data_IF_030935004699
#
_entry.id   IF_030935004699
#
_cell.length_a   1.000
_cell.length_b   1.000
_cell.length_c   1.000
_cell.angle_alpha   90.00
_cell.angle_beta   90.00
_cell.angle_gamma   90.00
#
_symmetry.space_group_name_H-M   'P 1'
#
loop_
_entity.id
_entity.type
_entity.pdbx_description
1 polymer ?
#
# COMPACT_ATOMS: atom_id res chain seq x y z
N UNK A 1 -19.31 -15.99 -28.01
CA UNK A 1 -17.83 -16.31 -27.62
C UNK A 1 -17.50 -14.73 -26.63
N UNK A 2 -17.90 -14.93 -25.50
CA UNK A 2 -17.35 -14.96 -24.06
C UNK A 2 -16.71 -15.74 -22.87
N UNK A 3 -16.30 -16.07 -23.06
CA UNK A 3 -15.56 -15.83 -21.42
C UNK A 3 -13.81 -15.69 -21.36
N UNK A 4 -13.46 -14.84 -21.44
CA UNK A 4 -12.07 -14.26 -20.65
C UNK A 4 -12.15 -12.88 -19.64
N UNK A 5 -13.17 -12.48 -19.91
CA UNK A 5 -13.21 -11.59 -18.59
C UNK A 5 -13.49 -12.51 -17.18
N UNK A 6 -13.51 -13.96 -17.09
CA UNK A 6 -14.34 -13.99 -15.65
C UNK A 6 -12.75 -14.89 -15.08
N UNK A 7 -11.73 -15.02 -16.02
CA UNK A 7 -10.64 -15.34 -14.88
C UNK A 7 -9.79 -14.58 -14.18
N UNK A 8 -9.87 -13.55 -14.49
CA UNK A 8 -9.30 -12.25 -14.58
C UNK A 8 -9.81 -11.53 -12.64
N UNK A 9 -11.26 -11.76 -12.41
CA UNK A 9 -11.99 -11.67 -11.25
C UNK A 9 -11.43 -12.77 -10.28
N UNK A 10 -10.96 -13.57 -10.22
CA UNK A 10 -10.86 -14.55 -9.21
C UNK A 10 -9.94 -13.75 -7.65
N UNK A 11 -8.69 -13.77 -8.45
CA UNK A 11 -8.09 -12.72 -7.69
C UNK A 11 -7.97 -11.45 -6.87
N UNK A 12 -9.24 -10.62 -7.18
CA UNK A 12 -9.93 -9.45 -7.02
C UNK A 12 -10.81 -10.26 -5.28
N UNK A 13 -11.71 -10.93 -5.57
CA UNK A 13 -12.10 -11.97 -5.20
C UNK A 13 -11.58 -12.59 -3.64
N UNK A 14 -10.17 -12.77 -4.10
CA UNK A 14 -9.49 -13.72 -3.67
C UNK A 14 -8.93 -13.01 -2.27
N UNK A 15 -8.58 -11.78 -1.92
CA UNK A 15 -7.80 -10.71 -1.29
C UNK A 15 -9.49 -10.55 -0.42
N UNK A 16 -10.62 -9.83 -1.10
CA UNK A 16 -11.68 -9.73 0.17
C UNK A 16 -12.16 -10.66 1.04
N UNK A 17 -11.80 -11.97 0.17
CA UNK A 17 -12.54 -13.54 0.90
C UNK A 17 -11.13 -13.15 2.15
N UNK A 18 -9.63 -13.24 1.79
CA UNK A 18 -8.70 -13.02 2.57
C UNK A 18 -9.17 -12.10 3.79
N UNK A 19 -9.09 -11.24 4.01
CA UNK A 19 -9.55 -10.34 4.58
C UNK A 19 -10.95 -10.44 5.27
N UNK A 20 -11.92 -10.95 5.10
CA UNK A 20 -13.22 -11.60 5.31
C UNK A 20 -12.90 -12.74 6.45
N UNK A 21 -12.12 -13.49 5.92
CA UNK A 21 -11.39 -15.04 6.90
C UNK A 21 -10.46 -14.34 7.82
N UNK A 22 -9.84 -13.43 7.62
CA UNK A 22 -9.07 -12.27 8.49
C UNK A 22 -9.78 -11.83 9.68
N UNK A 23 -10.66 -11.89 9.25
CA UNK A 23 -11.55 -11.22 10.25
C UNK A 23 -12.97 -12.31 10.87
N UNK A 24 -13.51 -12.94 10.61
CA UNK A 24 -14.05 -14.30 10.94
C UNK A 24 -13.99 -15.83 11.29
N UNK A 25 -12.57 -15.95 11.00
CA UNK A 25 -11.87 -17.05 11.32
C UNK A 25 -10.81 -16.93 11.91
N UNK A 26 -10.69 -18.04 12.90
CA UNK A 26 -9.30 -17.91 13.53
C UNK A 26 -8.24 -18.37 12.34
N UNK A 27 -7.30 -16.82 12.47
CA UNK A 27 -6.17 -16.81 11.45
C UNK A 27 -5.08 -18.13 12.11
N UNK A 28 -4.95 -19.16 11.65
CA UNK A 28 -4.13 -20.08 11.96
C UNK A 28 -2.19 -19.57 12.07
N UNK A 29 -1.76 -19.95 12.70
CA UNK A 29 -0.06 -19.39 12.96
C UNK A 29 0.67 -19.30 11.87
N UNK A 30 0.34 -20.33 11.18
CA UNK A 30 0.76 -20.98 9.55
C UNK A 30 0.52 -19.59 8.72
N UNK A 31 -0.68 -19.61 8.69
CA UNK A 31 -1.15 -17.92 8.05
C UNK A 31 -0.41 -17.03 7.51
N UNK A 32 -0.67 -16.90 9.02
CA UNK A 32 0.47 -15.33 9.81
C UNK A 32 1.97 -15.17 9.26
N UNK A 33 2.54 -16.40 9.71
CA UNK A 33 4.06 -17.06 9.08
C UNK A 33 3.88 -16.76 7.29
N UNK A 34 3.44 -17.38 6.80
CA UNK A 34 3.49 -17.02 5.61
C UNK A 34 3.29 -15.67 4.92
N UNK A 35 2.19 -14.80 5.70
CA UNK A 35 2.11 -13.68 5.38
C UNK A 35 3.52 -12.82 5.55
N UNK A 36 3.90 -12.62 6.41
CA UNK A 36 5.26 -12.24 7.34
C UNK A 36 6.44 -12.60 6.43
N UNK A 37 6.64 -13.91 5.98
CA UNK A 37 7.75 -14.07 4.37
C UNK A 37 7.26 -13.28 3.51
N UNK A 38 6.26 -13.16 3.03
CA UNK A 38 5.53 -12.48 1.45
C UNK A 38 5.98 -11.28 1.60
N UNK A 39 5.32 -10.85 3.03
CA UNK A 39 5.80 -9.23 2.40
C UNK A 39 7.16 -8.80 2.81
N UNK A 40 7.34 -9.49 3.58
CA UNK A 40 9.09 -9.26 3.92
C UNK A 40 10.09 -9.64 2.32
N UNK A 41 9.68 -10.49 2.10
CA UNK A 41 9.86 -10.60 0.66
C UNK A 41 9.81 -9.64 -0.52
N UNK A 42 8.76 -9.36 -0.45
CA UNK A 42 8.17 -8.14 -1.24
C UNK A 42 8.70 -6.92 -0.37
N UNK A 43 9.22 -6.50 0.36
CA UNK A 43 9.94 -5.52 1.13
C UNK A 43 11.49 -5.34 0.51
N UNK A 44 12.41 -6.65 0.20
CA UNK A 44 13.55 -7.26 -0.51
C UNK A 44 13.20 -6.58 -1.78
N UNK A 45 12.42 -6.77 -2.30
CA UNK A 45 12.32 -6.05 -3.79
C UNK A 45 11.81 -4.38 -3.99
N UNK A 46 11.30 -4.30 -2.89
CA UNK A 46 11.10 -2.65 -2.72
C UNK A 46 11.26 -1.90 -1.94
N UNK A 47 11.96 -1.23 -1.28
CA UNK A 47 12.10 -0.34 -0.08
C UNK A 47 10.47 -0.06 0.33
N UNK A 48 9.51 0.78 -0.48
CA UNK A 48 8.36 1.25 0.15
C UNK A 48 7.76 0.10 1.00
N UNK A 49 7.78 -1.31 0.68
CA UNK A 49 6.99 -2.32 1.01
C UNK A 49 7.02 -2.87 2.23
N UNK A 50 8.08 -2.40 3.29
CA UNK A 50 8.88 -1.83 4.48
C UNK A 50 7.97 -1.89 5.22
N UNK A 51 7.15 -0.30 5.06
CA UNK A 51 6.05 0.03 5.68
C UNK A 51 4.55 -0.90 5.92
N UNK A 52 4.68 -1.92 4.83
CA UNK A 52 3.67 -2.57 5.36
C UNK A 52 3.93 -3.75 6.42
N UNK A 53 5.11 -4.02 7.00
CA UNK A 53 5.48 -4.64 8.15
C UNK A 53 4.77 -3.98 9.41
N UNK A 54 5.35 -2.68 9.58
CA UNK A 54 4.63 -1.78 10.93
C UNK A 54 3.20 -2.22 11.13
N UNK A 55 2.55 -2.00 9.41
CA UNK A 55 1.21 -1.47 9.48
C UNK A 55 0.74 -2.62 10.43
N UNK A 56 0.88 -4.14 9.48
CA UNK A 56 0.06 -5.16 9.50
C UNK A 56 0.25 -5.76 11.08
N UNK A 57 1.58 -5.63 11.89
CA UNK A 57 1.59 -5.64 13.39
C UNK A 57 0.42 -4.75 13.81
N UNK A 58 0.99 -3.70 13.81
CA UNK A 58 -0.39 -2.94 14.53
C UNK A 58 -2.03 -2.79 14.23
N UNK A 59 -2.22 -4.21 13.26
CA UNK A 59 -3.61 -4.35 13.26
C UNK A 59 -3.28 -5.62 13.69
N UNK A 60 -2.63 -6.62 13.74
CA UNK A 60 -2.63 -7.77 14.89
C UNK A 60 -3.03 -7.29 16.06
N UNK A 61 -1.79 -6.37 16.88
CA UNK A 61 -1.84 -5.77 17.64
C UNK A 61 -3.35 -5.28 18.00
N UNK A 62 -3.94 -4.67 17.45
CA UNK A 62 -5.08 -3.75 17.30
C UNK A 62 -6.23 -4.54 17.47
N UNK A 63 -6.23 -5.97 16.92
CA UNK A 63 -7.24 -6.91 17.08
C UNK A 63 -6.82 -8.09 18.16
N UNK A 64 -5.99 -7.69 19.14
CA UNK A 64 -5.58 -8.40 20.10
C UNK A 64 -4.97 -9.75 19.76
N UNK A 65 -4.47 -9.85 18.74
CA UNK A 65 -3.86 -11.21 18.04
C UNK A 65 -2.50 -11.20 18.66
N UNK A 66 -2.00 -11.49 19.72
CA UNK A 66 -0.69 -11.32 19.80
C UNK A 66 -0.09 -12.62 20.00
N UNK A 67 -0.62 -13.56 19.66
CA UNK A 67 0.23 -14.48 19.16
C UNK A 67 0.86 -14.57 17.82
N UNK A 68 -0.49 -14.19 16.96
CA UNK A 68 0.25 -13.98 15.53
C UNK A 68 1.16 -12.71 15.03
N UNK A 69 0.98 -11.98 16.45
CA UNK A 69 1.48 -10.43 15.88
C UNK A 69 3.36 -11.31 16.35
N UNK A 70 3.79 -11.71 16.89
CA UNK A 70 4.77 -12.35 17.63
C UNK A 70 5.22 -13.72 15.96
N UNK A 71 4.44 -14.59 15.98
CA UNK A 71 4.52 -15.04 14.55
C UNK A 71 4.84 -14.09 13.65
N UNK A 72 4.28 -13.26 12.87
CA UNK A 72 4.62 -12.50 12.03
C UNK A 72 5.65 -11.78 12.11
N UNK A 73 6.11 -11.04 13.07
CA UNK A 73 7.32 -10.50 13.76
C UNK A 73 8.25 -11.30 13.08
N UNK A 74 8.26 -12.61 13.60
CA UNK A 74 9.05 -13.68 13.94
C UNK A 74 9.84 -14.13 12.27
N UNK A 75 8.57 -14.66 11.52
CA UNK A 75 8.81 -14.53 10.07
C UNK A 75 9.60 -13.70 9.24
N UNK A 76 8.77 -12.56 9.78
CA UNK A 76 9.26 -11.30 8.48
C UNK A 76 10.35 -10.80 9.10
N UNK A 77 11.01 -11.09 10.31
CA UNK A 77 12.44 -10.71 10.97
C UNK A 77 13.53 -11.71 10.05
N UNK A 78 13.43 -13.48 9.94
CA UNK A 78 14.00 -14.38 9.57
C UNK A 78 14.17 -14.00 8.06
N UNK A 79 13.31 -13.42 6.87
CA UNK A 79 13.03 -13.71 5.99
C UNK A 79 13.67 -12.09 5.49
N UNK A 80 13.89 -11.21 6.43
CA UNK A 80 14.76 -9.82 6.06
C UNK A 80 15.82 -9.90 6.70
N UNK A 81 16.31 -10.49 7.25
CA UNK A 81 17.50 -10.67 8.61
C UNK A 81 18.61 -10.76 7.48
N UNK A 82 18.91 -11.40 6.41
CA UNK A 82 20.07 -11.45 4.94
C UNK A 82 20.21 -10.00 4.48
N UNK A 83 19.18 -9.25 4.53
CA UNK A 83 19.21 -7.96 4.00
C UNK A 83 19.71 -6.72 5.15
N UNK A 84 19.38 -6.99 6.19
CA UNK A 84 20.42 -6.36 7.17
C UNK A 84 21.67 -6.64 7.32
N UNK A 85 21.60 -8.06 7.37
CA UNK A 85 23.69 -8.35 7.56
C UNK A 85 24.36 -7.88 6.35
N UNK A 86 23.85 -7.41 5.07
CA UNK A 86 24.59 -7.14 3.74
C UNK A 86 24.51 -5.49 4.24
N UNK A 87 23.88 -4.81 4.90
CA UNK A 87 23.61 -3.63 4.65
C UNK A 87 24.37 -3.03 5.86
N UNK A 88 24.65 -3.56 7.58
CA UNK A 88 25.71 -3.97 7.67
C UNK A 88 26.89 -3.96 8.02
N UNK A 89 27.08 -4.95 7.18
CA UNK A 89 28.21 -4.88 6.57
C UNK A 89 29.17 -4.21 5.74
N UNK A 90 28.14 -4.08 4.48
CA UNK A 90 28.62 -3.00 3.86
C UNK A 90 28.61 -1.55 3.68
N UNK A 91 27.58 -0.59 4.44
CA UNK A 91 27.53 0.58 4.89
C UNK A 91 27.71 0.77 6.18
N UNK A 92 27.62 -0.10 7.26
CA UNK A 92 27.75 0.17 8.58
C UNK A 92 26.87 0.49 9.25
N UNK A 93 25.68 -0.06 8.79
CA UNK A 93 23.89 0.44 9.54
C UNK A 93 23.27 -0.16 8.92
N UNK A 94 22.21 -1.42 9.58
CA UNK A 94 21.40 -2.58 8.60
C UNK A 94 20.33 -1.28 8.03
N UNK A 95 20.07 -0.30 8.43
CA UNK A 95 19.16 0.44 8.09
C UNK A 95 19.34 1.29 6.89
N UNK A 96 20.43 1.27 6.16
CA UNK A 96 21.18 1.99 4.96
C UNK A 96 20.84 0.95 3.50
N UNK A 97 20.21 1.67 2.63
CA UNK A 97 19.87 1.54 1.43
C UNK A 97 20.98 1.30 0.91
N UNK A 98 21.02 0.25 -0.10
CA UNK A 98 22.30 0.44 -1.00
C UNK A 98 22.39 1.78 -2.56
N UNK A 99 21.92 2.71 -2.47
CA UNK A 99 22.10 3.69 -3.18
C UNK A 99 22.55 4.97 -2.96
N UNK A 100 23.97 4.86 -2.91
CA UNK A 100 25.23 6.28 -2.67
C UNK A 100 25.35 6.75 -4.03
N UNK A 101 24.47 7.25 -4.85
CA UNK A 101 24.52 7.63 -6.23
C UNK A 101 23.75 8.44 -5.83
N UNK A 102 24.82 10.00 -5.87
CA UNK A 102 24.11 11.32 -4.99
C UNK A 102 23.18 11.87 -6.49
N UNK A 103 23.92 11.49 -7.64
CA UNK A 103 23.23 12.09 -8.98
C UNK A 103 21.59 11.38 -9.20
N UNK A 104 21.35 10.49 -8.86
CA UNK A 104 19.97 9.80 -8.81
C UNK A 104 19.09 9.93 -7.55
N UNK A 105 19.42 10.41 -6.22
CA UNK A 105 18.67 10.80 -5.48
C UNK A 105 18.75 12.08 -5.68
N UNK A 106 17.22 12.74 -6.72
CA UNK A 106 17.32 14.31 -6.67
C UNK A 106 17.00 15.24 -5.31
N UNK A 107 18.00 16.23 -5.51
CA UNK A 107 17.27 17.32 -4.80
C UNK A 107 16.74 17.05 -3.24
N UNK A 108 17.01 16.39 -2.96
CA UNK A 108 16.57 16.26 -1.30
C UNK A 108 17.79 16.39 -0.22
N UNK A 109 16.92 16.97 0.87
CA UNK A 109 18.16 16.87 2.18
C UNK A 109 18.59 15.43 2.24
N UNK A 110 19.75 15.04 2.41
CA UNK A 110 20.80 14.28 2.91
C UNK A 110 20.33 13.61 3.64
N UNK A 111 19.08 12.96 3.96
CA UNK A 111 19.48 11.98 5.56
C UNK A 111 19.61 10.41 5.14
N UNK A 112 20.90 9.98 5.98
CA UNK A 112 20.94 8.79 5.79
C UNK A 112 20.33 7.60 6.03
N UNK A 113 19.18 8.26 6.35
CA UNK A 113 18.05 7.12 6.74
C UNK A 113 16.99 7.25 5.29
N UNK A 114 16.39 5.60 4.75
CA UNK A 114 16.37 5.65 3.51
C UNK A 114 17.24 6.17 2.28
N UNK A 115 18.50 6.53 2.20
CA UNK A 115 19.71 6.68 1.61
C UNK A 115 19.52 8.24 0.87
N UNK A 116 18.68 9.04 1.32
CA UNK A 116 18.41 10.53 0.87
C UNK A 116 17.50 10.66 -0.07
N UNK A 117 15.97 9.73 -0.18
CA UNK A 117 15.29 9.37 -1.36
C UNK A 117 14.15 10.14 -1.21
N UNK A 118 13.80 10.76 0.58
CA UNK A 118 12.69 11.47 0.80
C UNK A 118 12.98 13.41 0.62
N UNK A 119 12.24 13.81 -0.25
CA UNK A 119 12.39 15.04 -0.61
C UNK A 119 11.22 16.04 -0.24
N UNK A 120 10.99 16.83 0.34
CA UNK A 120 9.49 17.69 0.65
C UNK A 120 9.49 18.97 -0.57
N UNK A 121 10.35 18.78 -1.30
CA UNK A 121 10.43 19.65 -2.62
C UNK A 121 9.47 18.79 -3.75
N UNK A 122 9.91 17.62 -3.75
CA UNK A 122 8.97 16.96 -4.88
C UNK A 122 7.85 16.86 -4.60
N UNK A 123 7.36 16.52 -3.21
CA UNK A 123 5.66 16.93 -2.97
C UNK A 123 5.17 18.07 -3.67
N UNK A 124 6.28 19.47 -3.43
CA UNK A 124 5.40 20.19 -4.55
C UNK A 124 5.28 20.15 -6.14
N UNK A 125 6.54 20.37 -6.25
CA UNK A 125 6.93 20.10 -7.62
C UNK A 125 5.54 18.60 -8.56
N UNK A 126 5.21 17.73 -7.78
CA UNK A 126 4.33 16.77 -8.13
C UNK A 126 3.07 17.62 -8.43
N UNK A 127 2.67 18.05 -7.53
CA UNK A 127 1.29 19.46 -7.37
C UNK A 127 0.87 20.14 -8.41
N UNK A 128 2.45 21.08 -8.68
CA UNK A 128 2.66 21.68 -9.97
C UNK A 128 2.72 21.17 -10.91
N UNK A 129 2.80 20.11 -11.31
CA UNK A 129 2.91 19.16 -12.78
C UNK A 129 1.74 18.17 -12.83
N UNK A 130 0.84 18.45 -11.89
CA UNK A 130 -1.01 18.18 -11.41
C UNK A 130 -1.67 19.57 -12.11
N UNK A 131 -1.21 20.51 -11.29
CA UNK A 131 -2.06 21.46 -11.62
C UNK A 131 -1.82 21.87 -12.95
N UNK A 132 -0.74 21.59 -13.95
CA UNK A 132 0.01 22.43 -15.39
C UNK A 132 -0.87 21.07 -16.13
N UNK A 133 -1.58 20.08 -15.60
CA UNK A 133 -2.25 19.17 -16.63
C UNK A 133 -3.54 18.73 -16.25
N UNK A 134 -4.15 19.94 -15.06
CA UNK A 134 -5.20 19.95 -14.49
C UNK A 134 -6.87 19.65 -15.76
N UNK A 135 -6.28 20.75 -16.94
CA UNK A 135 -7.57 21.16 -17.16
C UNK A 135 -8.64 19.94 -18.20
N UNK A 136 -7.82 18.91 -18.01
CA UNK A 136 -8.79 17.65 -18.64
C UNK A 136 -9.39 17.07 -17.66
N UNK A 137 -8.77 17.18 -16.03
CA UNK A 137 -9.27 16.43 -14.73
C UNK A 137 -9.55 17.00 -13.93
N UNK A 138 -10.37 18.50 -14.30
CA UNK A 138 -10.91 19.12 -13.34
C UNK A 138 -12.47 18.99 -12.91
N UNK A 139 -13.42 18.31 -14.40
CA UNK A 139 -14.46 17.40 -14.35
C UNK A 139 -14.80 16.53 -13.41
N UNK A 140 -13.74 15.23 -14.24
CA UNK A 140 -13.51 14.10 -13.48
C UNK A 140 -13.02 13.60 -12.19
N UNK A 141 -11.94 14.53 -12.34
CA UNK A 141 -11.56 14.38 -10.62
C UNK A 141 -12.08 14.46 -9.12
N UNK A 142 -13.20 15.22 -8.70
CA UNK A 142 -14.12 15.57 -7.99
C UNK A 142 -15.15 14.31 -7.93
N UNK A 143 -15.57 13.74 -9.08
CA UNK A 143 -16.75 12.98 -9.43
C UNK A 143 -16.02 11.71 -8.76
N UNK A 144 -14.54 11.26 -9.40
CA UNK A 144 -14.07 10.27 -8.42
C UNK A 144 -13.88 10.00 -7.43
N UNK A 145 -13.44 11.39 -6.69
CA UNK A 145 -12.80 11.67 -5.48
C UNK A 145 -14.25 11.26 -4.38
N UNK A 146 -15.23 11.48 -4.73
CA UNK A 146 -16.66 11.49 -4.28
C UNK A 146 -17.10 10.18 -4.38
N UNK A 147 -16.58 9.57 -5.18
CA UNK A 147 -16.99 7.89 -5.79
C UNK A 147 -16.37 7.14 -4.56
N UNK A 148 -14.63 7.45 -4.82
CA UNK A 148 -13.82 6.49 -4.21
C UNK A 148 -14.43 7.16 -2.22
N UNK A 149 -14.59 8.48 -1.84
CA UNK A 149 -15.18 9.03 -0.53
C UNK A 149 -16.32 7.72 0.38
N UNK A 150 -17.49 7.55 -0.74
CA UNK A 150 -18.52 6.99 -0.55
C UNK A 150 -18.51 5.57 -0.29
N UNK A 151 -17.32 5.23 -0.98
CA UNK A 151 -16.91 3.73 -1.11
C UNK A 151 -16.03 3.25 -0.17
N UNK A 152 -14.99 4.53 0.41
CA UNK A 152 -14.16 3.83 1.69
C UNK A 152 -15.28 4.00 2.59
N UNK A 153 -16.51 5.07 3.03
CA UNK A 153 -17.54 5.06 3.97
C UNK A 153 -18.32 3.81 4.11
N UNK A 154 -18.59 3.45 2.80
CA UNK A 154 -19.47 2.15 3.25
C UNK A 154 -18.91 0.66 3.54
N UNK A 155 -17.54 1.03 3.26
CA UNK A 155 -16.56 -0.46 3.50
C UNK A 155 -16.19 0.00 5.52
N UNK A 156 -15.87 0.91 5.71
CA UNK A 156 -15.87 1.34 6.89
C UNK A 156 -17.26 1.17 7.94
N UNK A 157 -18.06 1.72 7.13
CA UNK A 157 -19.46 1.10 7.80
C UNK A 157 -19.52 -0.46 8.18
N UNK A 158 -18.91 -1.14 7.15
CA UNK A 158 -19.60 -2.65 6.84
C UNK A 158 -18.16 -3.57 8.02
N UNK A 159 -17.00 -3.10 7.78
CA UNK A 159 -15.31 -3.67 8.18
C UNK A 159 -14.74 -3.12 7.83
N UNK A 160 -14.54 -2.10 9.41
CA UNK A 160 -13.73 -1.04 10.08
C UNK A 160 -12.36 -1.52 9.84
N UNK A 161 -11.81 -2.70 9.92
CA UNK A 161 -10.59 -3.09 9.70
C UNK A 161 -9.89 -2.82 8.08
N UNK A 162 -10.86 -3.79 7.35
CA UNK A 162 -10.40 -4.06 5.77
C UNK A 162 -10.26 -2.08 5.12
N UNK A 163 -11.79 -1.71 5.44
CA UNK A 163 -11.28 0.09 5.47
C UNK A 163 -9.82 0.08 5.55
N UNK A 164 -9.57 0.85 6.80
CA UNK A 164 -8.56 0.71 7.21
C UNK A 164 -7.34 0.27 6.36
N UNK A 165 -7.03 -0.96 6.02
CA UNK A 165 -6.14 -1.90 5.32
C UNK A 165 -6.35 -1.20 3.89
N UNK A 166 -7.05 -0.73 3.39
CA UNK A 166 -7.35 -0.13 2.06
C UNK A 166 -6.84 1.00 1.89
N UNK A 167 -7.43 1.87 2.81
CA UNK A 167 -7.05 3.65 3.37
C UNK A 167 -5.33 3.43 3.08
N UNK A 168 -4.67 2.49 4.36
CA UNK A 168 -3.32 2.45 4.56
C UNK A 168 -2.90 2.30 3.05
N UNK A 169 -3.25 1.28 2.87
CA UNK A 169 -2.86 0.66 1.21
C UNK A 169 -2.26 2.01 0.45
N UNK A 170 -3.24 2.78 0.31
CA UNK A 170 -3.70 3.73 -1.42
C UNK A 170 -2.71 4.35 -0.44
N UNK A 171 -2.63 5.35 1.38
CA UNK A 171 -1.94 6.46 1.02
C UNK A 171 -0.52 6.29 1.36
N UNK A 172 -0.07 4.51 1.18
CA UNK A 172 1.69 3.91 1.48
C UNK A 172 1.65 3.95 0.18
N UNK A 173 1.05 3.42 -0.95
CA UNK A 173 1.63 4.28 -2.39
C UNK A 173 1.60 5.44 -3.00
N UNK A 174 0.46 5.71 -2.96
CA UNK A 174 0.39 6.88 -3.69
C UNK A 174 0.84 8.05 -2.39
N UNK A 175 0.90 8.40 -1.53
CA UNK A 175 1.70 9.37 -0.59
C UNK A 175 2.97 8.97 -0.28
N UNK A 176 3.39 7.71 -0.39
CA UNK A 176 5.15 7.77 -0.34
C UNK A 176 6.34 7.52 -1.60
N UNK A 177 5.43 7.36 -2.78
CA UNK A 177 6.56 7.88 -4.00
C UNK A 177 5.82 9.25 -4.41
N UNK A 178 5.16 10.10 -4.02
CA UNK A 178 5.00 11.24 -3.86
C UNK A 178 6.51 11.79 -3.88
N UNK A 179 6.87 11.59 -2.52
CA UNK A 179 8.46 11.89 -1.75
C UNK A 179 9.58 11.81 -2.77
N UNK A 180 9.26 10.39 -4.25
CA UNK A 180 10.56 10.14 -4.91
C UNK A 180 10.22 10.92 -6.10
N UNK A 181 11.59 11.31 -6.58
CA UNK A 181 11.72 12.18 -8.10
C UNK A 181 11.53 10.85 -9.12
N UNK A 182 12.20 9.58 -8.82
CA UNK A 182 11.69 8.65 -10.05
C UNK A 182 10.24 8.17 -10.19
N UNK A 183 9.41 8.51 -9.29
CA UNK A 183 8.04 7.98 -9.53
C UNK A 183 7.01 8.85 -9.93
N UNK A 184 7.55 10.13 -10.53
CA UNK A 184 7.02 11.38 -11.41
C UNK A 184 7.50 11.05 -12.60
N UNK A 185 8.10 10.31 -12.98
CA UNK A 185 8.62 10.24 -14.03
C UNK A 185 8.03 8.75 -14.26
N UNK A 186 7.78 7.55 -13.93
CA UNK A 186 7.29 6.27 -14.15
C UNK A 186 6.08 6.18 -13.69
N UNK A 187 4.90 6.35 -14.46
CA UNK A 187 3.58 5.34 -13.60
C UNK A 187 3.78 4.26 -13.00
N UNK A 188 4.86 3.79 -13.23
CA UNK A 188 4.92 1.97 -12.56
C UNK A 188 4.43 1.82 -11.10
N UNK A 189 5.14 2.81 -10.68
CA UNK A 189 5.33 3.27 -8.99
C UNK A 189 3.86 3.02 -8.11
N UNK A 190 2.80 3.61 -9.15
CA UNK A 190 1.66 4.01 -8.82
C UNK A 190 0.60 2.46 -9.16
N UNK A 191 1.09 1.86 -9.87
CA UNK A 191 0.26 0.32 -10.22
C UNK A 191 -0.23 -0.41 -8.97
N UNK A 192 0.68 -0.72 -7.63
CA UNK A 192 -0.30 -0.96 -6.79
C UNK A 192 -1.00 -0.75 -5.76
N UNK A 193 -1.41 0.64 -5.87
CA UNK A 193 -2.90 1.86 -5.79
C UNK A 193 -3.69 0.93 -6.32
N UNK A 194 -3.75 0.34 -7.17
CA UNK A 194 -4.97 0.57 -8.52
C UNK A 194 -5.62 -0.63 -7.76
N UNK A 195 -5.30 -1.77 -7.41
CA UNK A 195 -6.06 -2.52 -6.67
C UNK A 195 -7.15 -1.84 -5.64
N UNK A 196 -6.79 -1.45 -4.52
CA UNK A 196 -7.02 -0.45 -3.58
C UNK A 196 -8.27 0.16 -3.91
N UNK A 197 -7.86 0.88 -5.00
CA UNK A 197 -8.30 2.18 -6.02
C UNK A 197 -9.97 1.40 -6.49
N UNK A 198 -9.72 0.68 -7.48
CA UNK A 198 -10.95 -0.29 -7.99
C UNK A 198 -11.89 -0.61 -6.71
N UNK A 199 -11.32 -1.39 -5.63
CA UNK A 199 -12.05 -1.90 -4.88
C UNK A 199 -12.80 -0.52 -3.76
N UNK A 200 -12.53 0.25 -3.82
CA UNK A 200 -13.33 1.64 -3.35
C UNK A 200 -14.36 2.19 -4.59
N UNK A 201 -13.71 2.00 -5.74
CA UNK A 201 -14.65 2.69 -6.56
C UNK A 201 -15.74 2.01 -7.05
N UNK A 202 -15.97 0.28 -6.69
CA UNK A 202 -16.72 -0.67 -6.65
C UNK A 202 -17.66 -0.10 -5.77
N UNK A 203 -17.12 -0.21 -4.77
CA UNK A 203 -17.86 -0.15 -3.73
C UNK A 203 -18.70 1.27 -3.64
N UNK A 204 -18.13 2.40 -3.78
CA UNK A 204 -19.02 3.80 -4.04
C UNK A 204 -20.04 3.69 -4.73
N UNK A 205 -19.81 2.77 -6.06
CA UNK A 205 -21.09 2.71 -7.48
C UNK A 205 -21.84 2.15 -6.62
N UNK A 206 -22.21 0.74 -5.51
CA UNK A 206 -23.05 -0.05 -5.24
C UNK A 206 -23.57 0.97 -4.38
N UNK A 207 -23.25 1.71 -3.60
CA UNK A 207 -23.64 2.68 -2.14
C UNK A 207 -24.20 3.40 -3.23
N UNK A 208 -24.01 4.57 -4.26
CA UNK A 208 -24.96 5.42 -4.61
C UNK A 208 -26.02 4.28 -5.44
N UNK A 209 -25.74 2.98 -6.29
CA UNK A 209 -27.12 2.80 -6.72
C UNK A 209 -28.26 2.10 -5.18
N UNK A 210 -27.56 1.71 -4.18
CA UNK A 210 -28.07 1.18 -3.01
C UNK A 210 -29.15 2.32 -2.68
N UNK A 211 -28.38 3.88 -2.52
CA UNK A 211 -29.45 4.99 -2.04
C UNK A 211 -30.24 5.06 -3.32
N UNK A 212 -30.03 5.18 -4.16
CA UNK A 212 -30.69 5.71 -4.97
C UNK A 212 -32.00 4.95 -5.31
N UNK A 213 -32.70 3.17 -4.75
CA UNK A 213 -32.94 2.29 -5.03
C UNK A 213 -34.11 2.29 -3.43
N UNK A 214 -33.12 3.14 -2.10
CA UNK A 214 -34.29 3.60 -1.52
C UNK A 214 -34.91 4.99 -1.49
N UNK A 215 -34.76 5.64 -2.37
CA UNK A 215 -35.51 6.63 -2.25
C UNK A 215 -36.91 6.58 -3.48
#
# INVERSE_FOLDING_TARGET
>A
MAPIICQRFYYFWDFIYFIKKFNAEKLTIISVILIGAIVSAAALVRVANILYLPLIFLILIGLKKYRESIAFSTASFLVYLPQWIYNFYFFGSPFTYGYRIKELSGHGLETELLGGWLSFDNVLIFFEKVWQNLPVFIWLLPILILILILGFWRIFKQEKHLAVVLGFWILLNIGFYIFFVDAQSQLRYFIPSIPPLIMLLMSGILYLYEYRRNI
#
